data_IF_586274391841
#
_entry.id   IF_586274391841
#
_cell.length_a   1.000
_cell.length_b   1.000
_cell.length_c   1.000
_cell.angle_alpha   90.00
_cell.angle_beta   90.00
_cell.angle_gamma   90.00
#
_symmetry.space_group_name_H-M   'P 1'
#
loop_
_entity.id
_entity.type
_entity.pdbx_description
1 polymer ?
#
# COMPACT_ATOMS: atom_id res chain seq x y z
N UNK A 1 -10.59 13.76 16.22
CA UNK A 1 -9.44 13.05 15.77
C UNK A 1 -8.29 12.27 16.87
N UNK A 2 -7.85 11.02 17.05
CA UNK A 2 -6.81 10.73 17.52
C UNK A 2 -5.59 10.62 16.77
N UNK A 3 -4.38 11.81 16.36
CA UNK A 3 -3.36 11.57 15.65
C UNK A 3 -2.44 10.58 16.68
N UNK A 4 -1.86 9.63 15.98
CA UNK A 4 -0.68 9.17 16.24
C UNK A 4 0.90 9.45 15.84
N UNK A 5 2.26 9.83 16.51
CA UNK A 5 3.32 9.71 15.49
C UNK A 5 3.41 9.38 14.47
N UNK A 6 3.62 9.51 13.04
CA UNK A 6 3.96 8.71 11.85
C UNK A 6 2.82 8.88 10.73
N UNK A 7 1.53 9.14 11.72
CA UNK A 7 0.40 10.49 10.71
C UNK A 7 0.97 10.44 9.69
N UNK A 8 0.07 11.16 8.43
CA UNK A 8 0.67 12.31 7.88
C UNK A 8 -0.79 13.08 7.95
N UNK A 9 -0.57 14.32 7.69
CA UNK A 9 -1.83 15.70 8.18
C UNK A 9 -1.78 16.39 7.13
N UNK A 10 -2.69 17.31 6.99
CA UNK A 10 -2.52 18.33 6.47
C UNK A 10 -3.41 19.65 7.19
N UNK A 11 -3.03 20.88 7.06
CA UNK A 11 -3.51 21.74 7.56
C UNK A 11 -4.99 21.55 6.83
N UNK A 12 -5.79 22.31 7.49
CA UNK A 12 -8.09 22.37 7.01
C UNK A 12 -7.53 23.65 6.26
N UNK A 13 -7.03 24.25 6.03
CA UNK A 13 -6.67 25.25 4.66
C UNK A 13 -6.33 25.20 3.63
N UNK A 14 -5.73 23.70 3.81
CA UNK A 14 -4.54 23.03 2.46
C UNK A 14 -3.55 23.32 2.79
N UNK A 15 -2.43 23.02 1.74
CA UNK A 15 -1.05 23.06 1.84
C UNK A 15 -0.11 21.76 1.58
N UNK A 16 0.81 21.52 2.38
CA UNK A 16 1.97 20.82 2.26
C UNK A 16 1.46 19.63 3.23
N UNK A 17 1.46 18.39 2.79
CA UNK A 17 1.20 17.14 4.11
C UNK A 17 2.23 17.53 4.85
N UNK A 18 2.02 17.26 6.29
CA UNK A 18 3.19 17.21 7.57
C UNK A 18 2.99 15.79 7.94
N UNK A 19 4.14 15.12 8.73
CA UNK A 19 4.49 13.96 9.06
C UNK A 19 4.01 14.47 10.65
N UNK A 20 3.36 13.46 11.55
CA UNK A 20 2.95 13.52 12.87
C UNK A 20 4.57 12.99 13.59
N UNK A 21 5.35 13.99 14.32
CA UNK A 21 5.73 13.70 15.30
C UNK A 21 5.75 13.14 17.04
N UNK A 22 4.79 14.17 16.94
CA UNK A 22 4.77 14.10 18.86
C UNK A 22 3.40 14.07 18.73
N UNK A 23 2.24 14.06 19.71
CA UNK A 23 1.56 14.74 20.03
C UNK A 23 1.02 14.58 21.65
N UNK A 24 0.87 16.12 22.16
CA UNK A 24 0.96 16.41 23.19
C UNK A 24 0.04 17.58 23.71
N UNK A 25 -0.89 17.02 24.67
CA UNK A 25 -2.21 18.43 24.90
C UNK A 25 -2.62 19.20 24.27
N UNK A 26 -3.07 18.00 23.17
CA UNK A 26 -3.78 18.91 22.13
C UNK A 26 -3.12 19.72 20.92
N UNK A 27 -1.73 19.73 21.48
CA UNK A 27 -0.59 20.65 20.29
C UNK A 27 -0.10 19.26 19.06
N UNK A 28 0.54 19.55 18.16
CA UNK A 28 0.88 18.36 17.37
C UNK A 28 2.08 19.20 16.92
N UNK A 29 3.36 18.39 17.17
CA UNK A 29 4.78 18.72 16.76
C UNK A 29 4.40 17.64 15.27
N UNK A 30 4.87 18.89 14.47
CA UNK A 30 5.14 18.04 12.56
C UNK A 30 6.14 18.54 12.29
N UNK A 31 6.49 17.50 10.81
CA UNK A 31 7.69 17.91 10.27
C UNK A 31 7.27 17.78 8.92
N UNK A 32 8.05 18.56 8.01
CA UNK A 32 7.68 18.42 6.03
C UNK A 32 8.90 19.06 5.50
N UNK A 33 8.98 18.61 4.23
CA UNK A 33 10.12 19.48 3.30
C UNK A 33 9.02 20.66 3.12
N UNK A 34 10.03 21.33 3.03
CA UNK A 34 9.71 22.99 1.76
C UNK A 34 9.63 22.61 0.48
N UNK A 35 9.48 23.73 -0.10
CA UNK A 35 9.46 23.49 -1.62
C UNK A 35 10.91 23.88 -2.74
N UNK A 36 11.75 23.97 -1.44
CA UNK A 36 13.06 24.09 -1.69
C UNK A 36 14.19 23.44 -1.24
N UNK A 37 13.56 22.28 -0.83
CA UNK A 37 14.18 20.70 -0.04
C UNK A 37 14.43 21.33 1.98
N UNK A 38 14.26 22.58 2.39
CA UNK A 38 14.21 22.39 3.79
C UNK A 38 13.36 22.02 4.28
N UNK A 39 14.29 21.39 5.50
CA UNK A 39 12.99 20.69 6.48
C UNK A 39 12.38 21.25 7.54
N UNK A 40 11.18 21.46 7.56
CA UNK A 40 10.38 22.28 8.69
C UNK A 40 9.96 21.39 9.78
N UNK A 41 9.79 22.38 10.66
CA UNK A 41 9.40 21.86 12.58
C UNK A 41 8.75 22.54 12.90
N UNK A 42 7.50 22.13 13.08
CA UNK A 42 6.51 23.04 13.69
C UNK A 42 5.27 22.74 15.02
N UNK A 43 4.91 23.20 15.75
CA UNK A 43 3.82 22.74 16.76
C UNK A 43 2.26 23.48 16.55
N UNK A 44 1.89 22.89 15.73
CA UNK A 44 0.22 23.31 15.41
C UNK A 44 -0.78 22.65 16.41
N UNK A 45 -2.09 23.22 16.91
CA UNK A 45 -2.92 22.94 17.42
C UNK A 45 -3.86 21.70 16.71
N UNK A 46 -4.33 20.85 17.04
CA UNK A 46 -4.89 19.65 16.84
C UNK A 46 -6.01 19.85 16.30
N UNK A 47 -6.78 21.33 16.52
CA UNK A 47 -7.97 22.12 15.70
C UNK A 47 -7.66 22.49 14.57
N UNK A 48 -6.24 22.53 14.06
CA UNK A 48 -6.38 23.30 12.72
C UNK A 48 -5.74 21.88 11.90
N UNK A 49 -5.68 20.65 11.92
CA UNK A 49 -5.33 19.78 11.48
C UNK A 49 -6.22 18.60 11.11
N UNK A 50 -6.25 18.42 10.02
CA UNK A 50 -6.94 16.69 9.20
C UNK A 50 -6.18 15.59 8.75
N UNK A 51 -6.44 14.69 9.04
CA UNK A 51 -5.74 13.50 8.53
C UNK A 51 -5.99 13.82 6.43
N UNK A 52 -4.38 13.40 6.69
CA UNK A 52 -4.19 13.49 4.74
C UNK A 52 -4.99 12.36 4.53
N UNK A 53 -5.94 12.45 3.42
CA UNK A 53 -6.45 10.69 2.71
C UNK A 53 -5.26 10.51 1.93
N UNK A 54 -4.54 8.95 2.37
CA UNK A 54 -3.69 8.55 1.19
C UNK A 54 -4.94 7.93 -0.06
N UNK A 55 -4.51 8.85 -1.18
CA UNK A 55 -5.11 8.37 -2.61
C UNK A 55 -4.35 6.66 -2.10
N UNK A 56 -5.17 6.05 -2.36
CA UNK A 56 -4.67 4.58 -2.66
C UNK A 56 -5.24 3.54 -3.56
N UNK A 57 -5.63 5.04 -5.02
CA UNK A 57 -5.76 4.37 -5.90
C UNK A 57 -5.25 4.65 -7.02
N UNK A 58 -4.14 3.47 -6.76
CA UNK A 58 -3.69 2.97 -7.78
C UNK A 58 -3.39 1.46 -7.47
N UNK A 59 -4.09 0.54 -8.45
CA UNK A 59 -4.27 -0.87 -8.68
C UNK A 59 -4.64 -1.61 -7.58
N UNK A 60 -6.52 -1.96 -7.70
CA UNK A 60 -6.86 -2.95 -8.38
C UNK A 60 -6.51 -3.85 -9.14
N UNK A 61 -5.87 -4.82 -8.48
CA UNK A 61 -5.33 -5.61 -9.98
C UNK A 61 -6.48 -6.67 -9.37
N UNK A 62 -7.72 -7.12 -10.11
CA UNK A 62 -8.88 -7.85 -10.89
C UNK A 62 -7.93 -8.94 -10.52
N UNK A 63 -8.39 -9.63 -9.38
CA UNK A 63 -7.60 -10.89 -9.50
C UNK A 63 -8.89 -12.05 -9.87
N UNK A 64 -8.97 -11.91 -11.33
CA UNK A 64 -10.11 -12.85 -12.20
C UNK A 64 -9.59 -14.52 -11.93
N UNK A 65 -10.08 -14.63 -10.57
CA UNK A 65 -10.93 -15.98 -10.26
C UNK A 65 -11.82 -16.69 -11.41
N UNK A 66 -11.07 -17.42 -12.40
CA UNK A 66 -12.01 -18.30 -13.04
C UNK A 66 -11.29 -19.90 -13.24
N UNK A 67 -12.35 -20.56 -11.85
CA UNK A 67 -12.62 -22.08 -11.94
C UNK A 67 -13.02 -22.08 -13.20
N UNK A 68 -11.81 -23.18 -13.71
CA UNK A 68 -12.67 -24.14 -14.97
C UNK A 68 -12.75 -25.44 -14.54
N UNK A 69 -13.99 -26.42 -13.79
CA UNK A 69 -13.98 -27.74 -13.39
C UNK A 69 -13.26 -28.40 -14.86
N UNK A 70 -12.94 -29.77 -14.10
CA UNK A 70 -12.92 -30.83 -15.05
C UNK A 70 -13.68 -31.47 -16.01
N UNK A 71 -12.82 -31.62 -17.71
CA UNK A 71 -13.81 -32.79 -17.98
C UNK A 71 -12.81 -33.54 -18.54
N UNK A 72 -12.81 -35.20 -17.55
CA UNK A 72 -12.03 -36.07 -18.15
C UNK A 72 -12.43 -36.85 -19.78
N UNK A 73 -11.66 -37.07 -20.52
CA UNK A 73 -11.67 -37.98 -21.67
C UNK A 73 -10.56 -39.16 -21.45
N UNK A 74 -11.08 -40.54 -21.70
CA UNK A 74 -10.25 -41.24 -21.39
C UNK A 74 -9.66 -42.08 -22.55
N UNK A 75 -8.49 -43.04 -22.12
CA UNK A 75 -8.39 -44.11 -23.02
C UNK A 75 -7.45 -43.90 -24.56
N UNK A 76 -6.23 -44.38 -24.50
CA UNK A 76 -6.23 -45.34 -25.76
C UNK A 76 -4.32 -45.96 -25.35
N UNK A 77 -4.42 -47.10 -25.54
CA UNK A 77 -3.25 -48.50 -25.15
C UNK A 77 -2.60 -47.36 -26.14
N UNK A 78 -1.11 -48.26 -26.31
CA UNK A 78 -0.54 -49.11 -27.12
C UNK A 78 0.88 -49.43 -26.87
N UNK A 79 1.02 -50.98 -26.36
CA UNK A 79 2.39 -51.67 -26.59
C UNK A 79 3.82 -51.13 -26.20
N UNK A 80 4.52 -51.94 -25.44
CA UNK A 80 5.99 -52.17 -25.26
C UNK A 80 6.41 -52.43 -26.71
N UNK A 81 7.99 -51.64 -27.00
CA UNK A 81 8.68 -52.57 -28.06
C UNK A 81 10.22 -51.98 -27.73
N UNK A 82 10.42 -52.64 -27.08
CA UNK A 82 12.15 -53.09 -26.69
C UNK A 82 13.32 -52.02 -28.16
N UNK A 83 14.13 -51.68 -27.34
CA UNK A 83 15.16 -51.93 -27.54
C UNK A 83 16.52 -50.90 -26.98
N UNK A 84 16.67 -51.09 -25.79
CA UNK A 84 17.80 -50.96 -25.46
C UNK A 84 19.12 -51.92 -25.02
N UNK A 85 20.08 -51.95 -25.59
CA UNK A 85 21.31 -52.62 -25.75
C UNK A 85 22.63 -52.03 -26.24
N UNK A 86 23.22 -51.41 -25.52
CA UNK A 86 24.36 -51.14 -25.02
C UNK A 86 25.35 -51.79 -25.54
N UNK A 87 26.42 -51.42 -25.99
CA UNK A 87 27.53 -52.39 -26.78
C UNK A 87 28.51 -51.36 -27.14
#
# INVERSE_FOLDING_TARGET
MDLKPGDVVILKSGGHPLSVVEVKDGNVACVWMGNEGDLFRETLPLAVLELAEADTSEDDEDEEDDEDEDEEEAEDEEEDDRANKVA
#
